data_IF_150298691948
#
_entry.id   IF_150298691948
#
_cell.length_a   1.000
_cell.length_b   1.000
_cell.length_c   1.000
_cell.angle_alpha   90.00
_cell.angle_beta   90.00
_cell.angle_gamma   90.00
#
_symmetry.space_group_name_H-M   'P 1'
#
loop_
_entity.id
_entity.type
_entity.pdbx_description
1 polymer ?
#
# COMPACT_ATOMS: atom_id res chain seq x y z
N UNK A 1 -4.84 -40.44 7.41
CA UNK A 1 -4.58 -40.17 6.15
C UNK A 1 -4.56 -40.03 4.96
N UNK A 2 -4.87 -39.03 4.52
CA UNK A 2 -5.82 -38.63 3.37
C UNK A 2 -5.45 -38.46 1.99
N UNK A 3 -5.72 -39.63 1.22
CA UNK A 3 -4.66 -39.65 -0.15
C UNK A 3 -5.48 -38.75 -1.21
N UNK A 4 -4.45 -38.24 -1.23
CA UNK A 4 -4.08 -37.24 -2.68
C UNK A 4 -5.33 -36.58 -3.65
N UNK A 5 -6.49 -36.50 -3.00
CA UNK A 5 -7.67 -36.05 -3.45
C UNK A 5 -7.19 -34.81 -3.92
N UNK A 6 -7.03 -34.12 -5.49
CA UNK A 6 -7.48 -32.33 -5.42
C UNK A 6 -8.43 -32.10 -5.15
N UNK A 7 -8.16 -30.71 -4.48
CA UNK A 7 -8.88 -29.88 -4.10
C UNK A 7 -8.96 -28.25 -3.94
N UNK A 8 -10.05 -27.75 -5.05
CA UNK A 8 -10.04 -26.51 -5.98
C UNK A 8 -9.43 -25.98 -4.40
N UNK A 9 -9.00 -24.47 -4.32
CA UNK A 9 -9.01 -23.45 -3.41
C UNK A 9 -9.05 -22.20 -4.38
N UNK A 10 -10.73 -21.77 -3.27
CA UNK A 10 -11.56 -20.57 -3.51
C UNK A 10 -10.41 -19.57 -2.82
N UNK A 11 -11.61 -18.34 -3.23
CA UNK A 11 -11.64 -16.88 -2.52
C UNK A 11 -12.39 -16.96 -0.89
N UNK A 12 -12.67 -17.77 -0.77
CA UNK A 12 -13.53 -17.82 0.56
C UNK A 12 -12.32 -18.73 1.44
N UNK A 13 -12.30 -19.86 0.86
CA UNK A 13 -10.87 -20.76 1.72
C UNK A 13 -9.46 -19.81 1.95
N UNK A 14 -9.42 -19.08 0.90
CA UNK A 14 -7.92 -17.72 1.47
C UNK A 14 -8.13 -17.03 3.16
N UNK A 15 -9.92 -16.36 2.09
CA UNK A 15 -9.87 -15.56 3.44
C UNK A 15 -10.67 -16.11 4.94
N UNK A 16 -11.21 -17.50 4.63
CA UNK A 16 -11.52 -18.28 6.00
C UNK A 16 -9.60 -17.95 6.95
N UNK A 17 -9.23 -18.69 5.96
CA UNK A 17 -7.63 -18.77 6.35
C UNK A 17 -6.78 -17.32 6.95
N UNK A 18 -7.32 -16.90 6.51
CA UNK A 18 -6.49 -14.96 6.84
C UNK A 18 -7.13 -14.80 8.25
N UNK A 19 -8.55 -14.94 8.19
CA UNK A 19 -9.37 -14.74 9.74
C UNK A 19 -8.56 -15.42 10.23
N UNK A 20 -8.71 -16.86 9.97
CA UNK A 20 -8.00 -17.10 11.25
C UNK A 20 -6.82 -17.30 12.25
N UNK A 21 -6.02 -16.22 11.37
CA UNK A 21 -4.36 -16.21 12.04
C UNK A 21 -4.45 -14.61 12.10
N UNK A 22 -5.56 -13.72 11.40
CA UNK A 22 -5.34 -12.00 11.68
C UNK A 22 -6.11 -11.55 12.35
N UNK A 23 -7.65 -12.31 12.46
CA UNK A 23 -8.57 -12.00 12.94
C UNK A 23 -9.78 -11.62 11.96
N UNK A 24 -11.15 -11.06 12.63
CA UNK A 24 -12.30 -11.34 11.43
C UNK A 24 -12.19 -10.13 10.90
N UNK A 25 -11.75 -9.13 11.09
CA UNK A 25 -11.44 -7.98 10.56
C UNK A 25 -10.61 -7.26 9.41
N UNK A 26 -9.94 -8.57 9.13
CA UNK A 26 -9.16 -8.35 8.11
C UNK A 26 -9.49 -9.87 7.12
N UNK A 27 -8.93 -9.17 6.07
CA UNK A 27 -9.43 -9.84 4.31
C UNK A 27 -8.81 -9.66 3.22
N UNK A 28 -8.09 -10.25 2.10
CA UNK A 28 -7.30 -10.86 1.55
C UNK A 28 -7.20 -9.17 0.81
N UNK A 29 -8.29 -8.55 0.79
CA UNK A 29 -8.42 -6.82 0.27
C UNK A 29 -7.80 -6.17 1.07
N UNK A 30 -7.69 -6.37 2.16
CA UNK A 30 -6.50 -5.04 3.56
C UNK A 30 -4.89 -5.53 2.86
N UNK A 31 -4.55 -6.88 2.69
CA UNK A 31 -3.21 -7.01 1.61
C UNK A 31 -2.66 -6.48 0.66
N UNK A 32 -3.96 -6.37 -0.16
CA UNK A 32 -3.87 -5.64 -1.54
C UNK A 32 -4.37 -4.37 -1.61
N UNK A 33 -4.59 -3.65 -0.31
CA UNK A 33 -4.78 -2.40 -0.48
C UNK A 33 -3.19 -1.96 0.55
N UNK A 34 -2.70 -2.43 1.07
CA UNK A 34 -1.25 -2.47 1.82
C UNK A 34 -0.42 -2.68 1.02
N UNK A 35 -0.23 -3.45 0.15
CA UNK A 35 0.53 -3.74 -1.01
C UNK A 35 0.33 -2.79 -2.30
N UNK A 36 -0.49 -2.28 -2.59
CA UNK A 36 -1.30 -1.16 -3.55
C UNK A 36 -0.66 0.00 -2.97
N UNK A 37 -0.69 0.58 -1.77
CA UNK A 37 -0.43 1.69 -1.15
C UNK A 37 1.06 1.79 -1.42
N UNK A 38 1.96 1.09 -0.39
CA UNK A 38 3.46 0.59 -0.72
C UNK A 38 4.10 0.86 -2.09
N UNK A 39 3.24 0.02 -2.82
CA UNK A 39 4.39 0.02 -4.47
C UNK A 39 3.69 1.69 -4.79
N UNK A 40 2.78 2.02 -4.87
CA UNK A 40 2.26 3.53 -4.85
C UNK A 40 3.56 4.37 -4.25
N UNK A 41 3.56 4.61 -3.32
CA UNK A 41 4.62 4.82 -2.23
C UNK A 41 5.94 4.87 -3.00
N UNK A 42 6.37 3.67 -3.10
CA UNK A 42 7.93 3.63 -3.42
C UNK A 42 8.47 4.11 -4.79
N UNK A 43 7.26 3.95 -5.79
CA UNK A 43 7.14 4.42 -7.22
C UNK A 43 7.24 5.96 -7.04
N UNK A 44 6.32 6.66 -6.34
CA UNK A 44 6.89 7.72 -6.10
C UNK A 44 7.66 8.85 -5.26
N UNK A 45 7.97 8.45 -4.61
CA UNK A 45 9.45 8.96 -3.82
C UNK A 45 10.43 9.36 -4.24
N UNK A 46 10.71 8.49 -5.19
CA UNK A 46 11.95 8.34 -6.46
C UNK A 46 12.07 9.49 -7.11
N UNK A 47 11.00 10.34 -7.16
CA UNK A 47 10.75 11.60 -8.01
C UNK A 47 10.81 12.64 -7.41
N UNK A 48 11.88 14.03 -8.14
CA UNK A 48 11.91 14.69 -7.60
C UNK A 48 10.18 15.75 -7.63
N UNK A 49 10.24 16.49 -6.52
CA UNK A 49 8.98 17.59 -6.61
C UNK A 49 9.09 18.80 -7.17
N UNK A 50 7.71 19.13 -7.44
CA UNK A 50 6.87 18.64 -7.78
C UNK A 50 6.45 17.41 -8.12
N UNK A 51 5.80 16.71 -7.72
CA UNK A 51 5.00 15.72 -8.80
C UNK A 51 4.04 15.75 -9.94
N UNK A 52 4.26 15.30 -10.87
CA UNK A 52 3.48 15.51 -12.09
C UNK A 52 1.99 14.87 -12.10
N UNK A 53 0.82 15.04 -12.43
CA UNK A 53 -0.34 14.31 -12.99
C UNK A 53 -0.11 13.61 -13.33
N UNK A 54 0.89 13.41 -14.82
CA UNK A 54 0.96 12.00 -15.29
C UNK A 54 2.03 11.05 -14.78
N UNK A 55 2.97 11.44 -13.32
CA UNK A 55 3.49 10.76 -13.21
C UNK A 55 2.58 9.89 -11.46
N UNK A 56 1.74 10.72 -11.28
CA UNK A 56 0.72 9.95 -10.77
C UNK A 56 0.15 8.59 -11.00
N UNK A 57 -0.62 9.33 -12.32
CA UNK A 57 -1.34 8.25 -13.36
C UNK A 57 -0.35 7.09 -13.86
N UNK A 58 1.20 7.37 -13.89
CA UNK A 58 1.84 5.94 -14.28
C UNK A 58 1.84 5.29 -13.20
N UNK A 59 2.46 5.73 -11.96
CA UNK A 59 1.89 4.91 -10.58
C UNK A 59 0.56 4.41 -10.28
N UNK A 60 -0.25 5.15 -10.73
CA UNK A 60 -1.52 3.90 -10.67
C UNK A 60 -1.73 2.87 -11.43
N UNK A 61 -1.22 2.99 -12.86
CA UNK A 61 -1.09 2.12 -13.76
C UNK A 61 -0.36 1.08 -12.94
N UNK A 62 0.70 1.45 -12.74
CA UNK A 62 1.79 0.04 -12.18
C UNK A 62 1.11 -0.58 -11.38
N UNK A 63 0.30 0.18 -10.59
CA UNK A 63 -0.67 -0.81 -9.04
C UNK A 63 -1.64 -1.52 -9.78
N UNK A 64 -2.21 -1.27 -10.98
CA UNK A 64 -3.20 -1.68 -11.31
C UNK A 64 -3.13 -3.04 -12.20
N UNK A 65 -1.53 -2.93 -12.68
CA UNK A 65 -0.95 -3.66 -13.24
C UNK A 65 -0.72 -5.37 -12.39
N UNK A 66 0.18 -4.88 -11.33
CA UNK A 66 0.65 -6.23 -10.04
C UNK A 66 -0.80 -6.04 -9.36
N UNK A 67 -1.79 -5.68 -9.38
CA UNK A 67 -3.28 -6.18 -8.72
C UNK A 67 -4.28 -6.89 -9.74
N UNK A 68 -3.78 -6.62 -10.73
CA UNK A 68 -5.13 -6.79 -11.83
C UNK A 68 -6.29 -6.40 -12.13
N UNK A 69 -6.19 -5.43 -11.71
CA UNK A 69 -7.50 -4.54 -11.79
C UNK A 69 -7.06 -3.56 -12.56
N UNK A 70 -8.62 -2.71 -12.73
CA UNK A 70 -7.90 -0.84 -13.78
C UNK A 70 -7.72 -0.15 -12.80
N UNK A 71 -7.26 1.05 -13.41
CA UNK A 71 -6.33 2.13 -12.82
C UNK A 71 -7.51 3.10 -11.56
N UNK A 72 -8.39 3.07 -12.26
CA UNK A 72 -9.80 3.69 -11.72
C UNK A 72 -10.01 3.11 -10.02
N UNK A 73 -10.49 1.50 -10.36
CA UNK A 73 -10.12 0.66 -9.20
C UNK A 73 -9.33 1.20 -8.08
N UNK A 74 -8.06 0.90 -8.75
CA UNK A 74 -6.96 0.66 -7.94
C UNK A 74 -6.43 2.16 -7.36
N UNK A 75 -6.44 3.25 -7.51
CA UNK A 75 -6.80 4.74 -7.20
C UNK A 75 -7.79 5.12 -6.07
N UNK A 76 -9.26 4.29 -6.16
CA UNK A 76 -10.52 4.48 -5.50
C UNK A 76 -10.47 3.87 -4.35
N UNK A 77 -9.83 2.07 -4.13
CA UNK A 77 -9.80 1.12 -3.43
C UNK A 77 -8.85 0.81 -3.36
N UNK A 78 -7.44 0.40 -3.43
CA UNK A 78 -6.07 -0.36 -2.85
C UNK A 78 -5.12 1.09 -3.37
N UNK A 79 -5.36 2.07 -2.86
CA UNK A 79 -4.31 3.35 -2.90
C UNK A 79 -4.83 4.19 -2.03
N UNK A 80 -3.96 4.60 -0.74
CA UNK A 80 -4.57 4.82 0.20
C UNK A 80 -4.22 6.59 -0.56
N UNK A 81 -5.08 7.64 -0.72
CA UNK A 81 -4.69 9.08 -0.89
C UNK A 81 -4.33 9.94 -0.75
N UNK A 82 -3.68 9.51 0.99
CA UNK A 82 -2.53 10.57 1.55
C UNK A 82 -1.45 9.98 0.56
N UNK A 83 -0.61 9.13 -0.11
CA UNK A 83 0.25 8.78 -0.49
C UNK A 83 0.50 9.89 -2.09
N UNK A 84 -0.58 9.98 -2.86
CA UNK A 84 -0.98 11.01 -3.78
C UNK A 84 -0.74 12.29 -3.47
N UNK A 85 -1.60 12.27 -2.65
CA UNK A 85 -1.28 13.99 -1.84
C UNK A 85 0.09 14.58 -1.25
N UNK A 86 0.97 13.67 -0.30
CA UNK A 86 1.84 14.09 0.04
C UNK A 86 3.29 14.22 -1.34
N UNK A 87 2.90 13.38 -1.94
CA UNK A 87 3.82 13.77 -3.43
C UNK A 87 3.55 14.33 -4.07
N UNK A 88 2.47 14.88 -4.46
CA UNK A 88 2.03 16.28 -4.70
C UNK A 88 2.52 17.48 -4.15
N UNK A 89 2.51 17.42 -3.04
CA UNK A 89 2.76 18.07 -1.95
C UNK A 89 4.87 18.30 -1.70
N UNK A 90 5.43 16.96 -2.39
CA UNK A 90 6.57 16.45 -2.45
C UNK A 90 7.00 16.87 -0.68
N UNK A 91 5.87 16.25 0.02
CA UNK A 91 6.43 15.36 1.55
C UNK A 91 6.81 14.01 1.08
N UNK A 92 6.37 13.21 0.56
CA UNK A 92 6.37 12.00 0.55
C UNK A 92 7.98 11.32 0.67
N UNK A 93 8.99 11.83 -0.32
CA UNK A 93 10.30 12.01 -0.06
C UNK A 93 11.18 11.55 1.89
N UNK A 94 10.63 12.63 2.94
CA UNK A 94 10.85 12.78 3.80
C UNK A 94 10.36 11.92 4.68
N UNK A 95 9.54 11.63 4.21
CA UNK A 95 8.52 9.93 4.92
C UNK A 95 9.38 8.74 4.61
N UNK A 96 9.71 8.65 3.61
CA UNK A 96 10.76 7.16 2.87
C UNK A 96 12.60 7.34 3.19
N UNK A 97 12.73 8.57 3.42
CA UNK A 97 14.32 8.96 3.92
C UNK A 97 14.93 7.87 4.82
N UNK A 98 16.16 6.80 3.49
CA UNK A 98 16.93 6.39 4.36
C UNK A 98 17.91 7.21 4.59
N UNK A 99 18.57 5.68 5.79
CA UNK A 99 19.98 6.80 6.39
C UNK A 99 21.19 5.78 5.66
N UNK A 100 22.20 6.92 5.74
CA UNK A 100 23.66 6.25 5.71
C UNK A 100 23.60 4.72 6.08
N UNK A 101 23.78 3.69 5.30
CA UNK A 101 23.98 2.42 5.37
C UNK A 101 22.79 1.29 5.11
N UNK A 102 21.45 1.95 4.92
CA UNK A 102 20.38 1.19 4.74
C UNK A 102 20.36 0.45 3.77
N UNK A 103 19.72 -0.65 2.92
CA UNK A 103 19.57 -1.86 1.92
C UNK A 103 19.16 -0.94 1.14
N UNK A 104 19.29 -0.42 -0.44
CA UNK A 104 19.26 0.22 -1.16
C UNK A 104 17.01 -0.28 -1.44
N UNK A 105 16.93 -1.94 -0.93
CA UNK A 105 15.64 -2.10 -1.03
C UNK A 105 15.12 -2.91 -0.18
N UNK A 106 14.83 -2.82 1.50
CA UNK A 106 14.37 -3.00 2.41
C UNK A 106 13.09 -2.82 2.65
N UNK A 107 12.40 -4.16 2.48
CA UNK A 107 10.97 -3.92 2.32
C UNK A 107 10.09 -3.43 3.75
N UNK A 108 11.08 -4.11 4.73
CA UNK A 108 10.64 -3.84 5.95
C UNK A 108 10.51 -1.69 6.19
N UNK A 109 11.53 -1.49 5.97
CA UNK A 109 11.87 0.02 6.76
C UNK A 109 10.58 0.74 5.44
N UNK A 110 10.20 0.34 4.38
CA UNK A 110 9.38 0.58 3.33
C UNK A 110 8.06 0.72 4.28
N UNK A 111 7.53 -0.43 4.69
CA UNK A 111 6.59 -0.82 5.16
C UNK A 111 6.33 -0.11 6.54
N UNK A 112 7.88 -0.04 7.32
CA UNK A 112 7.76 0.99 8.97
C UNK A 112 7.38 2.50 8.53
N UNK A 113 7.81 2.97 7.23
CA UNK A 113 7.91 4.02 6.71
C UNK A 113 6.39 4.70 6.67
N UNK A 114 5.63 3.84 5.49
CA UNK A 114 4.30 3.74 5.60
C UNK A 114 3.52 4.07 6.80
N UNK A 115 3.74 2.70 7.44
CA UNK A 115 2.82 3.11 8.53
C UNK A 115 2.92 4.23 9.58
N UNK A 116 4.31 4.42 9.73
CA UNK A 116 4.38 5.74 10.24
C UNK A 116 3.91 7.13 9.33
N UNK A 117 4.21 6.96 8.55
CA UNK A 117 3.57 8.55 8.16
C UNK A 117 1.76 8.22 7.67
N UNK A 118 1.44 7.15 7.61
CA UNK A 118 -0.16 6.84 7.75
C UNK A 118 -0.76 7.52 9.25
N UNK A 119 -0.12 6.66 10.36
CA UNK A 119 -0.30 6.95 11.57
C UNK A 119 -0.18 7.98 12.68
N UNK A 120 0.74 9.10 11.99
CA UNK A 120 0.64 10.84 12.04
C UNK A 120 -0.08 11.30 10.87
N UNK A 121 -0.85 11.29 9.85
CA UNK A 121 -2.02 11.26 9.50
C UNK A 121 -3.48 11.02 9.99
N UNK A 122 -3.30 9.80 10.40
CA UNK A 122 -4.70 9.75 11.82
C UNK A 122 -4.87 10.54 12.65
N UNK A 123 -3.76 11.04 13.31
CA UNK A 123 -4.00 11.78 14.44
C UNK A 123 -4.00 12.79 14.22
N UNK A 124 -3.23 13.53 12.96
CA UNK A 124 -3.32 15.01 12.54
C UNK A 124 -5.31 14.91 12.91
N UNK A 125 -5.43 14.40 11.86
CA UNK A 125 -7.04 14.33 11.27
C UNK A 125 -8.17 13.81 12.60
N UNK A 126 -7.53 13.30 14.09
CA UNK A 126 -8.30 13.15 15.45
C UNK A 126 -8.36 14.57 15.66
N UNK A 127 -7.29 15.15 15.65
CA UNK A 127 -6.66 16.76 16.93
C UNK A 127 -7.39 17.36 15.81
N UNK A 128 -7.82 18.06 14.33
CA UNK A 128 -8.71 19.04 14.10
C UNK A 128 -10.21 18.95 14.23
N UNK A 129 -10.09 17.41 15.05
CA UNK A 129 -12.33 17.25 15.46
C UNK A 129 -12.36 17.66 17.04
N UNK A 130 -11.51 18.15 17.42
CA UNK A 130 -11.66 18.62 18.78
C UNK A 130 -11.77 19.80 19.27
#
# INVERSE_FOLDING_TARGET
GDDGELRDVTSSDVNEYIKSIAGEEFTAKDFRTWAGTLLAAQTLRELDPPVSKKAVSDAVKRVSQRLGNTPAVCRASYIHPAIIESAALGELGEHFRRKNGDAPLDPDLDEAALLKMLTRKLEAATADVG
#
